data_IF_400632819078
#
_entry.id   IF_400632819078
#
_cell.length_a   1.000
_cell.length_b   1.000
_cell.length_c   1.000
_cell.angle_alpha   90.00
_cell.angle_beta   90.00
_cell.angle_gamma   90.00
#
_symmetry.space_group_name_H-M   'P 1'
#
loop_
_entity.id
_entity.type
_entity.pdbx_description
1 polymer ?
#
# COMPACT_ATOMS: atom_id res chain seq x y z
N UNK A 1 4.21 -9.80 28.97
CA UNK A 1 3.73 -9.97 29.34
C UNK A 1 2.90 -11.27 28.79
N UNK A 2 2.87 -12.49 28.66
CA UNK A 2 1.45 -13.16 28.13
C UNK A 2 0.27 -12.69 28.74
N UNK A 3 -0.56 -12.50 27.68
CA UNK A 3 -1.47 -11.35 28.15
C UNK A 3 -1.64 -10.28 28.04
N UNK A 4 -0.60 -9.43 27.87
CA UNK A 4 -0.65 -8.26 28.29
C UNK A 4 -0.23 -7.63 26.83
N UNK A 5 -0.77 -6.31 26.40
CA UNK A 5 -0.58 -6.06 24.89
C UNK A 5 -1.71 -5.31 24.38
N UNK A 6 -1.63 -4.19 23.33
CA UNK A 6 -2.07 -3.69 22.05
C UNK A 6 -2.88 -4.76 21.22
N UNK A 7 -4.00 -5.47 21.43
CA UNK A 7 -4.34 -6.10 20.30
C UNK A 7 -5.63 -5.34 19.39
N UNK A 8 -5.30 -4.71 17.95
CA UNK A 8 -6.17 -4.12 17.20
C UNK A 8 -6.79 -5.21 16.70
N UNK A 9 -8.04 -5.07 16.72
CA UNK A 9 -9.17 -6.16 16.16
C UNK A 9 -9.41 -5.49 14.81
N UNK A 10 -8.98 -6.29 13.75
CA UNK A 10 -8.81 -6.30 12.08
C UNK A 10 -9.99 -6.32 11.95
N UNK A 11 -10.47 -5.71 11.25
CA UNK A 11 -12.00 -5.86 10.55
C UNK A 11 -12.25 -6.97 9.31
N UNK A 12 -12.15 -6.13 8.23
CA UNK A 12 -12.65 -7.56 7.16
C UNK A 12 -11.05 -8.76 6.90
N UNK A 13 -11.76 -9.89 5.96
CA UNK A 13 -10.63 -10.54 5.85
C UNK A 13 -9.60 -10.41 5.39
N UNK A 14 -8.33 -10.88 5.53
CA UNK A 14 -7.20 -10.17 5.00
C UNK A 14 -6.74 -9.16 5.06
N UNK A 15 -7.01 -8.21 5.45
CA UNK A 15 -6.90 -6.67 5.87
C UNK A 15 -5.33 -6.38 6.10
N UNK A 16 -4.80 -7.26 7.34
CA UNK A 16 -3.41 -7.87 7.38
C UNK A 16 -2.68 -7.98 5.72
N UNK A 17 -2.99 -9.36 5.38
CA UNK A 17 -2.26 -10.08 4.07
C UNK A 17 -2.15 -9.28 3.08
N UNK A 18 -3.18 -8.17 2.60
CA UNK A 18 -3.36 -7.17 1.70
C UNK A 18 -1.81 -6.23 2.08
N UNK A 19 -1.79 -5.86 3.15
CA UNK A 19 -0.52 -5.01 3.67
C UNK A 19 0.50 -5.59 3.43
N UNK A 20 0.63 -6.81 4.01
CA UNK A 20 1.98 -7.53 4.14
C UNK A 20 1.98 -7.87 2.61
N UNK A 21 1.24 -7.66 2.25
CA UNK A 21 2.02 -7.97 0.30
C UNK A 21 1.92 -6.74 -0.74
N UNK A 22 1.80 -5.69 0.14
CA UNK A 22 2.42 -4.19 -0.57
C UNK A 22 1.16 -3.52 -1.28
N UNK A 23 -0.05 -3.99 -0.87
CA UNK A 23 -1.36 -2.90 -1.36
C UNK A 23 -1.14 -1.96 -0.71
N UNK A 24 -0.70 -1.19 -1.21
CA UNK A 24 -0.46 0.02 -0.60
C UNK A 24 0.10 1.52 -1.47
N UNK A 25 -0.57 2.17 -1.70
CA UNK A 25 -0.40 3.73 -2.52
C UNK A 25 1.15 4.58 -2.32
N UNK A 26 1.60 4.31 -0.96
CA UNK A 26 2.92 4.74 -0.61
C UNK A 26 3.60 3.58 -0.09
N UNK A 27 3.97 2.49 -0.80
CA UNK A 27 4.58 1.20 -0.78
C UNK A 27 6.14 1.59 -0.16
N UNK A 28 6.66 1.02 0.68
CA UNK A 28 7.97 1.40 1.63
C UNK A 28 9.28 1.08 0.23
N UNK A 29 10.45 1.79 0.16
CA UNK A 29 11.49 1.86 -0.89
C UNK A 29 11.64 0.56 -1.19
N UNK A 30 12.06 -0.52 0.07
CA UNK A 30 12.75 -1.33 -0.19
C UNK A 30 12.16 -2.67 -1.02
N UNK A 31 10.51 -2.36 -1.31
CA UNK A 31 9.36 -2.71 -1.72
C UNK A 31 10.04 -2.97 -3.26
N UNK A 32 9.86 -1.50 -3.24
CA UNK A 32 10.02 -1.07 -4.57
C UNK A 32 11.35 -1.61 -4.94
N UNK A 33 12.46 -1.32 -4.59
CA UNK A 33 13.70 -1.95 -4.75
C UNK A 33 14.18 -2.96 -5.29
N UNK A 34 13.17 -4.47 -4.36
CA UNK A 34 13.07 -5.76 -4.93
C UNK A 34 11.82 -5.76 -6.06
N UNK A 35 11.28 -4.87 -6.41
CA UNK A 35 10.83 -5.52 -7.72
C UNK A 35 11.00 -5.27 -9.12
N UNK A 36 11.74 -3.63 -8.33
CA UNK A 36 12.35 -3.37 -9.87
C UNK A 36 13.79 -4.21 -10.49
N UNK A 37 14.49 -5.14 -9.36
CA UNK A 37 15.60 -6.01 -9.27
C UNK A 37 14.73 -7.41 -9.53
N UNK A 38 14.08 -7.84 -9.32
CA UNK A 38 13.10 -8.97 -9.69
C UNK A 38 12.52 -8.85 -10.78
N UNK A 39 11.84 -8.08 -11.60
CA UNK A 39 11.27 -8.11 -12.59
C UNK A 39 12.03 -7.20 -13.62
N UNK A 40 12.95 -6.53 -13.65
CA UNK A 40 14.10 -5.80 -14.41
C UNK A 40 12.97 -4.58 -15.08
N UNK A 41 12.34 -4.08 -14.21
CA UNK A 41 11.66 -2.95 -15.08
C UNK A 41 11.71 -1.57 -13.90
N UNK A 42 11.53 0.24 -14.54
CA UNK A 42 11.76 1.11 -13.70
C UNK A 42 10.47 0.97 -13.11
N UNK A 43 10.46 0.64 -11.54
CA UNK A 43 9.55 0.78 -11.09
C UNK A 43 8.69 2.50 -10.58
N UNK A 44 7.58 2.95 -10.51
CA UNK A 44 7.38 4.07 -9.93
C UNK A 44 7.46 4.64 -8.86
N UNK A 45 8.34 5.83 -8.54
CA UNK A 45 8.66 5.75 -7.44
C UNK A 45 7.68 6.95 -6.86
N UNK A 46 6.70 7.67 -7.32
CA UNK A 46 5.81 8.64 -6.74
C UNK A 46 4.72 7.78 -5.96
N UNK A 47 4.24 8.69 -5.21
CA UNK A 47 2.93 7.63 -4.66
C UNK A 47 2.15 8.15 -5.27
N UNK A 48 0.94 6.77 -5.03
CA UNK A 48 -0.66 6.71 -6.00
C UNK A 48 -1.35 7.70 -5.31
N UNK A 49 -2.30 7.45 -6.04
CA UNK A 49 -3.79 8.48 -5.23
C UNK A 49 -4.65 7.16 -3.98
N UNK A 50 -4.27 7.50 -2.64
CA UNK A 50 -5.43 6.55 -2.26
C UNK A 50 -6.80 7.09 -2.40
N UNK A 51 -7.83 6.40 -1.95
CA UNK A 51 -9.48 6.28 -2.69
C UNK A 51 -9.75 8.49 -3.22
N UNK A 52 -9.67 8.52 -1.42
CA UNK A 52 -10.20 10.19 -2.25
C UNK A 52 -9.52 10.60 -2.48
N UNK A 53 -7.76 10.88 -3.09
CA UNK A 53 -7.36 11.20 -3.97
C UNK A 53 -7.95 11.26 -5.96
N UNK A 54 -8.09 9.98 -5.56
CA UNK A 54 -8.37 9.09 -6.60
C UNK A 54 -9.89 9.84 -7.50
N UNK A 55 -11.20 10.01 -6.35
CA UNK A 55 -11.90 10.24 -6.37
C UNK A 55 -12.15 11.86 -6.83
N UNK A 56 -10.80 12.60 -6.54
CA UNK A 56 -10.75 14.21 -6.66
C UNK A 56 -10.54 14.06 -7.72
N UNK A 57 -9.41 13.54 -8.59
CA UNK A 57 -8.34 13.43 -9.42
C UNK A 57 -9.46 13.16 -11.02
N UNK A 58 -10.36 11.67 -10.86
CA UNK A 58 -11.56 11.44 -11.73
C UNK A 58 -12.64 12.91 -11.45
N UNK A 59 -13.34 13.50 -10.87
CA UNK A 59 -14.08 14.51 -11.11
C UNK A 59 -13.34 15.99 -11.26
N UNK A 60 -11.98 16.67 -11.23
CA UNK A 60 -11.71 17.21 -12.34
C UNK A 60 -11.15 17.06 -13.49
N UNK A 61 -11.31 15.68 -14.01
CA UNK A 61 -10.51 15.37 -15.42
C UNK A 61 -8.55 15.18 -15.30
N UNK A 62 -8.61 14.69 -14.25
CA UNK A 62 -6.73 14.71 -14.02
C UNK A 62 -6.60 13.19 -13.82
N UNK A 63 -7.60 12.30 -13.76
CA UNK A 63 -6.82 10.68 -13.95
C UNK A 63 -6.85 10.16 -15.79
#
# INVERSE_FOLDING_TARGET
>A
RPGAGLCPVRGHSNVQGDRTMGINERPPVFLLDALEKRFQFKVPRENGHNVVEAIHAMAEGRA
#
